data_IF_131168570732
#
_entry.id   IF_131168570732
#
_cell.length_a   1.000
_cell.length_b   1.000
_cell.length_c   1.000
_cell.angle_alpha   90.00
_cell.angle_beta   90.00
_cell.angle_gamma   90.00
#
_symmetry.space_group_name_H-M   'P 1'
#
loop_
_entity.id
_entity.type
_entity.pdbx_description
1 polymer ?
#
# COMPACT_ATOMS: atom_id res chain seq x y z
N UNK A 1 12.88 5.15 20.96
CA UNK A 1 11.81 5.60 20.07
C UNK A 1 10.77 4.19 20.13
N UNK A 2 9.57 4.68 19.70
CA UNK A 2 8.88 3.31 19.74
C UNK A 2 7.96 3.47 18.30
N UNK A 3 7.31 1.73 18.15
CA UNK A 3 6.00 1.57 17.09
C UNK A 3 5.00 0.65 17.89
N UNK A 4 3.92 0.90 17.79
CA UNK A 4 3.35 -0.59 17.52
C UNK A 4 3.05 -0.99 16.81
N UNK A 5 3.56 -2.02 16.92
CA UNK A 5 3.67 -3.35 15.48
C UNK A 5 2.51 -4.76 15.62
N UNK A 6 1.98 -4.58 15.27
CA UNK A 6 1.02 -5.59 14.57
C UNK A 6 1.81 -6.91 14.74
N UNK A 7 2.64 -7.23 13.51
CA UNK A 7 3.49 -8.27 12.87
C UNK A 7 4.57 -7.68 12.09
N UNK A 8 5.29 -8.65 12.41
CA UNK A 8 7.02 -8.70 11.53
C UNK A 8 6.71 -10.23 10.76
N UNK A 9 6.75 -10.06 9.36
CA UNK A 9 7.09 -12.22 8.51
C UNK A 9 7.61 -12.08 7.39
N UNK A 10 7.91 -12.90 6.69
CA UNK A 10 8.64 -12.71 5.30
C UNK A 10 7.33 -13.73 4.49
N UNK A 11 7.42 -13.11 3.35
CA UNK A 11 6.43 -13.65 2.08
C UNK A 11 6.50 -12.62 0.80
N UNK A 12 5.97 -13.44 -0.07
CA UNK A 12 6.03 -12.47 -1.10
C UNK A 12 5.22 -11.56 -1.77
N UNK A 13 5.59 -10.52 -1.60
CA UNK A 13 5.12 -8.82 -1.99
C UNK A 13 4.35 -9.70 -3.40
N UNK A 14 2.72 -9.35 -2.58
CA UNK A 14 1.65 -9.92 -3.26
C UNK A 14 0.77 -8.82 -4.15
N UNK A 15 1.49 -7.69 -4.42
CA UNK A 15 0.93 -6.14 -4.46
C UNK A 15 1.79 -5.28 -5.33
N UNK A 16 1.59 -3.86 -6.13
CA UNK A 16 2.48 -3.37 -6.48
C UNK A 16 3.03 -3.53 -7.67
N UNK A 17 3.93 -2.79 -8.13
CA UNK A 17 4.91 -3.26 -9.39
C UNK A 17 6.40 -4.24 -8.14
N UNK A 18 6.20 -4.44 -7.26
CA UNK A 18 6.91 -5.29 -6.37
C UNK A 18 6.58 -7.07 -6.35
N UNK A 19 4.96 -6.89 -6.90
CA UNK A 19 4.70 -8.50 -6.94
C UNK A 19 5.52 -9.46 -7.33
N UNK A 20 5.39 -10.24 -6.38
CA UNK A 20 6.35 -11.85 -6.89
C UNK A 20 7.54 -12.03 -5.87
N UNK A 21 8.16 -10.45 -5.47
CA UNK A 21 9.53 -10.52 -5.03
C UNK A 21 9.60 -10.90 -3.70
N UNK A 22 10.71 -11.54 -2.98
CA UNK A 22 10.60 -12.06 -1.26
C UNK A 22 10.58 -10.45 -0.48
N UNK A 23 10.03 -10.21 0.28
CA UNK A 23 9.50 -8.78 1.55
C UNK A 23 9.66 -9.60 2.52
N UNK A 24 9.78 -8.83 3.72
CA UNK A 24 9.45 -8.56 4.91
C UNK A 24 8.16 -7.51 5.15
N UNK A 25 7.60 -7.80 5.76
CA UNK A 25 6.80 -6.88 5.78
C UNK A 25 6.56 -6.56 7.28
N UNK A 26 6.31 -4.96 7.96
CA UNK A 26 6.68 -4.33 9.40
C UNK A 26 4.77 -4.11 9.16
N UNK A 27 4.20 -4.52 9.74
CA UNK A 27 2.75 -4.28 9.52
C UNK A 27 2.43 -3.17 10.88
N UNK A 28 2.14 -1.85 10.65
CA UNK A 28 2.32 -1.34 11.84
C UNK A 28 0.29 -1.42 12.54
N UNK A 29 -0.02 -1.12 13.44
CA UNK A 29 -0.76 -1.40 14.13
C UNK A 29 -1.89 0.47 14.65
N UNK A 30 -2.98 0.27 14.04
CA UNK A 30 -3.73 1.20 14.21
C UNK A 30 -4.11 2.15 12.94
N UNK A 31 -5.26 2.48 12.26
CA UNK A 31 -5.77 2.96 11.26
C UNK A 31 -7.23 4.17 11.45
N UNK A 32 -7.11 5.02 11.06
CA UNK A 32 -7.70 6.28 10.89
C UNK A 32 -8.76 6.02 9.96
N UNK A 33 -9.21 5.31 9.06
CA UNK A 33 -10.31 4.59 8.45
C UNK A 33 -10.53 3.52 8.77
N UNK A 34 -12.10 3.27 8.34
CA UNK A 34 -12.60 2.13 8.46
C UNK A 34 -13.25 1.72 6.90
N UNK A 35 -12.46 1.50 5.94
CA UNK A 35 -13.02 0.92 4.89
C UNK A 35 -13.74 -0.22 4.88
N UNK A 36 -14.86 -0.11 4.12
CA UNK A 36 -16.30 -1.18 4.09
C UNK A 36 -15.19 -2.74 3.48
N UNK A 37 -14.02 -2.82 3.21
CA UNK A 37 -13.68 -4.04 2.42
C UNK A 37 -12.59 -4.24 3.54
N UNK A 38 -12.20 -3.73 4.27
CA UNK A 38 -10.65 -3.66 4.66
C UNK A 38 -10.87 -5.21 5.27
N UNK A 39 -9.40 -5.87 4.93
CA UNK A 39 -9.21 -7.37 4.97
C UNK A 39 -8.34 -7.05 6.09
N UNK A 40 -7.72 -6.52 6.51
CA UNK A 40 -6.59 -6.32 7.70
C UNK A 40 -7.58 -5.47 9.24
N UNK A 41 -8.80 -5.71 9.33
CA UNK A 41 -9.29 -4.98 10.44
C UNK A 41 -8.65 -5.58 12.08
N UNK A 42 -7.91 -6.57 11.89
CA UNK A 42 -7.22 -6.99 12.76
C UNK A 42 -5.62 -6.00 13.40
N UNK A 43 -5.61 -5.41 12.43
CA UNK A 43 -4.49 -4.73 12.68
C UNK A 43 -4.84 -3.07 13.36
N UNK A 44 -6.07 -3.13 13.81
CA UNK A 44 -6.50 -1.71 14.54
C UNK A 44 -6.19 -1.59 15.83
N UNK A 45 -6.12 -2.92 16.48
CA UNK A 45 -5.75 -2.39 18.08
C UNK A 45 -5.06 -2.85 18.57
N UNK A 46 -4.81 -4.43 17.92
CA UNK A 46 -3.93 -5.44 18.70
C UNK A 46 -2.23 -5.07 18.25
N UNK A 47 -1.26 -5.43 19.17
CA UNK A 47 0.17 -5.09 18.38
C UNK A 47 1.04 -4.94 19.94
N UNK A 48 2.44 -5.13 19.61
CA UNK A 48 3.51 -5.23 20.70
C UNK A 48 4.35 -3.63 20.54
N UNK A 49 4.31 -3.00 21.43
CA UNK A 49 5.15 -1.68 21.11
C UNK A 49 6.76 -2.03 21.44
N UNK A 50 7.13 -1.73 20.19
CA UNK A 50 8.93 -2.15 19.65
C UNK A 50 9.51 -1.30 19.76
N UNK A 51 10.94 -1.06 19.86
CA UNK A 51 11.63 0.46 19.62
C UNK A 51 12.26 -0.22 18.04
N UNK A 52 12.61 0.82 17.62
CA UNK A 52 13.00 1.07 16.10
C UNK A 52 14.08 0.03 16.16
N UNK A 53 14.93 0.21 16.68
CA UNK A 53 15.69 -0.95 16.67
C UNK A 53 15.66 -2.60 17.39
N UNK A 54 15.08 -2.86 17.61
CA UNK A 54 13.82 -4.28 17.85
C UNK A 54 13.48 -5.08 16.94
N UNK A 55 12.38 -3.43 15.66
CA UNK A 55 11.65 -4.21 14.63
C UNK A 55 13.13 -4.39 13.60
N UNK A 56 14.22 -3.71 13.51
CA UNK A 56 15.55 -3.62 12.56
C UNK A 56 15.98 -5.58 12.89
N UNK A 57 16.54 -5.43 14.30
CA UNK A 57 16.69 -6.69 14.78
C UNK A 57 15.86 -8.03 14.23
N UNK A 58 14.98 -8.00 14.28
CA UNK A 58 13.76 -9.03 13.65
C UNK A 58 13.94 -8.87 12.18
N UNK A 59 13.80 -7.41 11.23
CA UNK A 59 13.74 -8.00 9.96
C UNK A 59 15.32 -8.66 9.81
N UNK A 60 16.14 -8.10 10.71
CA UNK A 60 17.72 -8.80 9.87
C UNK A 60 17.99 -10.68 10.18
N UNK A 61 16.77 -11.20 10.86
CA UNK A 61 16.38 -12.60 11.04
C UNK A 61 16.16 -12.95 9.71
N UNK A 62 15.96 -12.30 8.50
CA UNK A 62 15.56 -12.60 7.49
C UNK A 62 16.57 -12.75 6.41
N UNK A 63 16.70 -13.17 5.56
CA UNK A 63 17.45 -12.80 3.98
C UNK A 63 16.89 -12.37 3.31
N UNK A 64 16.62 -10.80 2.95
CA UNK A 64 15.86 -10.32 2.41
C UNK A 64 16.14 -9.13 2.03
N UNK A 65 16.18 -8.14 0.61
CA UNK A 65 16.35 -7.22 0.94
C UNK A 65 15.60 -5.92 0.68
N UNK A 66 13.84 -6.70 0.96
CA UNK A 66 12.99 -5.41 0.63
C UNK A 66 12.37 -6.02 1.76
N UNK A 67 12.01 -4.44 2.39
CA UNK A 67 11.35 -4.53 3.61
C UNK A 67 9.83 -3.55 3.05
N UNK A 68 8.17 -3.84 3.26
CA UNK A 68 7.34 -3.20 3.37
C UNK A 68 7.21 -2.58 5.73
N UNK A 69 7.17 -1.27 5.04
CA UNK A 69 6.26 -0.76 6.25
C UNK A 69 4.56 -0.52 6.11
N UNK A 70 3.81 -1.39 6.47
CA UNK A 70 2.51 -1.02 6.18
C UNK A 70 1.91 -0.87 7.50
N UNK A 71 0.10 -1.12 7.40
CA UNK A 71 -0.64 -2.01 8.57
C UNK A 71 -1.77 -0.99 8.51
N UNK A 72 -2.38 -1.03 9.85
CA UNK A 72 -3.25 0.31 9.97
C UNK A 72 -2.14 1.31 9.18
N UNK A 73 -3.21 2.33 8.85
CA UNK A 73 -2.31 3.44 8.62
C UNK A 73 -0.48 3.47 9.16
N UNK A 74 0.48 3.66 8.48
CA UNK A 74 1.48 3.54 9.12
C UNK A 74 1.85 5.11 9.21
N UNK A 75 1.75 6.14 8.51
CA UNK A 75 1.81 7.20 8.73
C UNK A 75 0.62 8.09 10.01
N UNK A 76 0.20 7.63 10.69
CA UNK A 76 -0.22 7.68 11.96
C UNK A 76 0.61 7.66 13.25
N UNK A 77 1.82 6.88 13.04
CA UNK A 77 2.87 6.69 13.39
C UNK A 77 4.24 7.55 13.53
N UNK A 78 4.31 8.61 14.39
CA UNK A 78 5.61 9.88 14.86
C UNK A 78 6.88 9.41 13.99
N UNK A 79 7.05 8.05 14.91
CA UNK A 79 8.47 7.35 14.86
C UNK A 79 8.48 6.43 13.47
N UNK A 80 7.74 6.46 12.07
CA UNK A 80 7.51 5.71 11.32
C UNK A 80 8.51 6.35 10.20
N UNK A 81 8.57 7.46 9.83
CA UNK A 81 9.79 8.19 9.15
C UNK A 81 11.12 7.51 9.53
N UNK A 82 11.59 7.49 10.86
CA UNK A 82 12.66 6.96 11.66
C UNK A 82 12.80 5.84 10.94
N UNK A 83 11.88 4.79 11.63
CA UNK A 83 12.45 3.62 10.49
C UNK A 83 12.42 3.69 9.38
N UNK A 84 11.57 3.72 8.38
CA UNK A 84 12.20 4.17 7.27
C UNK A 84 13.80 4.23 6.68
N UNK A 85 14.13 5.54 7.46
CA UNK A 85 15.23 6.16 7.33
C UNK A 85 16.70 5.79 7.32
N UNK A 86 16.38 4.44 9.01
CA UNK A 86 17.30 3.46 9.44
C UNK A 86 17.45 2.23 8.33
N UNK A 87 16.12 1.87 8.10
CA UNK A 87 16.23 0.72 6.78
C UNK A 87 17.09 0.86 5.60
N UNK A 88 16.46 2.16 5.35
CA UNK A 88 17.39 2.73 3.57
C UNK A 88 18.49 3.23 4.19
N UNK A 89 18.92 3.48 5.50
CA UNK A 89 20.59 3.63 5.86
C UNK A 89 21.21 2.19 5.62
N UNK A 90 20.36 1.20 5.78
CA UNK A 90 21.50 0.01 6.20
C UNK A 90 21.18 -0.71 4.88
N UNK A 91 20.52 0.24 3.62
CA UNK A 91 20.71 -0.86 2.28
C UNK A 91 19.33 -1.62 1.97
N UNK A 92 18.52 -1.12 2.91
CA UNK A 92 17.14 -2.33 2.29
C UNK A 92 16.31 -1.25 1.20
N UNK A 93 15.94 -2.13 0.21
CA UNK A 93 14.86 -1.37 -0.20
C UNK A 93 14.04 -1.27 0.41
N UNK A 94 12.97 -0.06 0.68
CA UNK A 94 11.82 0.06 1.35
C UNK A 94 11.17 0.70 0.77
N UNK A 95 9.71 -0.55 1.04
CA UNK A 95 8.70 0.15 0.58
C UNK A 95 7.45 0.46 1.55
N UNK A 96 6.34 1.75 1.44
CA UNK A 96 5.64 2.04 2.41
C UNK A 96 3.86 2.09 2.12
N UNK A 97 3.62 1.84 2.17
CA UNK A 97 1.89 1.74 1.94
C UNK A 97 0.86 2.66 2.58
N UNK A 98 0.34 3.55 2.46
CA UNK A 98 -0.21 4.36 3.11
C UNK A 98 -1.48 4.04 2.34
N UNK A 99 -2.65 4.47 3.19
CA UNK A 99 -4.12 4.68 2.42
C UNK A 99 -4.49 6.45 1.65
N UNK A 100 -3.14 7.57 1.79
CA UNK A 100 -3.14 8.64 1.24
C UNK A 100 -4.12 9.56 2.10
N UNK A 101 -4.22 9.26 3.04
CA UNK A 101 -5.01 10.45 4.24
C UNK A 101 -4.06 11.18 5.06
N UNK A 102 -2.78 11.08 4.98
CA UNK A 102 -1.80 11.37 5.83
C UNK A 102 -0.55 11.61 4.64
N UNK A 103 -0.13 13.05 5.17
CA UNK A 103 1.26 13.61 4.29
C UNK A 103 2.26 13.08 3.91
N UNK A 104 2.64 12.65 2.85
CA UNK A 104 3.65 11.74 2.67
C UNK A 104 5.41 12.12 2.48
N UNK A 105 5.44 13.71 2.65
CA UNK A 105 6.45 14.26 2.16
C UNK A 105 7.12 14.01 3.41
N UNK A 106 6.74 13.76 4.79
CA UNK A 106 7.13 13.40 6.14
C UNK A 106 8.31 12.29 5.85
N UNK A 107 8.15 11.11 4.28
CA UNK A 107 8.64 9.83 4.55
C UNK A 107 9.98 10.41 3.69
N UNK A 108 11.28 9.75 3.64
CA UNK A 108 11.81 10.01 2.86
C UNK A 108 11.76 9.51 1.31
N UNK A 109 12.29 10.17 0.65
CA UNK A 109 12.07 10.03 -1.40
C UNK A 109 12.66 9.22 -1.63
N UNK A 110 13.58 8.54 -1.04
CA UNK A 110 14.18 6.92 -1.59
C UNK A 110 13.41 6.11 -1.32
N UNK A 111 12.42 6.31 -0.35
CA UNK A 111 11.18 5.04 -0.04
C UNK A 111 10.59 4.65 -1.76
N UNK A 112 10.07 3.43 -1.54
CA UNK A 112 8.77 3.10 -2.52
C UNK A 112 7.93 3.72 -2.10
N UNK A 113 7.05 4.32 -2.62
CA UNK A 113 5.36 4.97 -1.71
C UNK A 113 4.29 4.44 -2.41
N UNK A 114 3.53 3.14 -1.72
CA UNK A 114 2.69 3.16 -2.06
C UNK A 114 1.08 3.75 -1.90
N UNK A 115 1.10 4.97 -2.53
CA UNK A 115 -0.63 5.80 -1.65
C UNK A 115 -1.39 5.28 -2.68
N UNK A 116 -2.49 4.27 -1.66
CA UNK A 116 -3.73 3.41 -2.05
C UNK A 116 -4.80 4.59 -1.96
N UNK A 117 -5.74 5.83 -2.86
CA UNK A 117 -6.70 6.62 -2.64
C UNK A 117 -7.34 5.44 -2.66
N UNK A 118 -8.60 5.72 -1.91
CA UNK A 118 -9.73 5.03 -1.49
C UNK A 118 -11.14 5.42 -2.52
N UNK A 119 -11.65 4.48 -3.09
CA UNK A 119 -12.57 4.82 -3.79
C UNK A 119 -14.12 4.99 -3.20
N UNK A 120 -14.94 5.62 -3.71
CA UNK A 120 -16.01 5.60 -3.47
C UNK A 120 -16.69 4.69 -2.70
N UNK A 121 -16.93 3.22 -2.83
CA UNK A 121 -17.50 2.10 -2.07
C UNK A 121 -16.44 2.09 -0.87
N UNK A 122 -15.49 2.76 -0.64
CA UNK A 122 -14.75 2.11 0.47
C UNK A 122 -15.54 2.74 1.53
N UNK A 123 -16.42 4.16 1.29
CA UNK A 123 -17.33 4.86 2.13
C UNK A 123 -15.99 5.90 2.82
N UNK A 124 -14.70 5.91 2.36
CA UNK A 124 -13.89 6.55 2.89
C UNK A 124 -12.75 7.54 2.26
N UNK A 125 -13.39 7.72 0.96
CA UNK A 125 -12.75 8.87 -0.22
C UNK A 125 -12.76 9.94 0.38
N UNK A 126 -13.86 10.74 1.29
CA UNK A 126 -13.74 11.88 1.52
C UNK A 126 -12.24 12.50 2.63
N UNK A 127 -11.79 11.34 3.00
CA UNK A 127 -10.56 11.09 3.71
C UNK A 127 -9.34 11.69 2.82
N UNK A 128 -9.50 10.85 1.83
CA UNK A 128 -8.04 11.98 0.27
C UNK A 128 -7.66 12.62 0.78
N UNK A 129 -6.35 12.33 0.89
CA UNK A 129 -6.11 13.98 0.45
C UNK A 129 -4.91 14.18 -0.48
N UNK A 130 -5.74 14.61 -1.73
CA UNK A 130 -5.25 14.68 -3.10
C UNK A 130 -4.25 15.60 -2.80
N UNK A 131 -3.78 16.44 -1.94
CA UNK A 131 -2.55 17.02 -2.66
C UNK A 131 -1.39 15.85 -2.36
N UNK A 132 -1.27 14.90 -1.92
CA UNK A 132 -0.13 13.77 -2.18
C UNK A 132 0.30 13.72 -3.61
N UNK A 133 -1.10 13.88 -4.70
CA UNK A 133 -0.81 14.23 -6.11
C UNK A 133 0.53 14.96 -6.26
N UNK A 134 0.54 15.82 -5.95
CA UNK A 134 1.43 16.82 -6.00
C UNK A 134 3.08 16.46 -5.54
N UNK A 135 2.48 16.09 -4.28
CA UNK A 135 3.94 15.46 -3.52
C UNK A 135 4.77 14.14 -3.66
N UNK A 136 4.21 13.61 -4.82
CA UNK A 136 4.47 12.12 -5.61
C UNK A 136 5.80 12.37 -6.45
N UNK A 137 6.66 11.25 -6.44
CA UNK A 137 8.08 11.29 -6.84
C UNK A 137 7.57 10.12 -7.46
N UNK A 138 9.11 9.87 -8.44
CA UNK A 138 8.87 9.16 -9.64
C UNK A 138 9.41 7.74 -9.32
N UNK A 139 9.61 7.30 -7.94
CA UNK A 139 9.67 6.07 -7.43
C UNK A 139 8.77 5.95 -6.81
N UNK A 140 7.24 6.32 -6.48
CA UNK A 140 6.00 6.33 -5.55
C UNK A 140 5.26 5.47 -7.06
N UNK A 141 3.98 4.96 -6.42
CA UNK A 141 2.68 4.22 -7.06
C UNK A 141 1.67 4.88 -6.61
N UNK A 142 0.35 5.19 -7.42
CA UNK A 142 -0.22 5.14 -6.77
C UNK A 142 -1.61 3.58 -7.13
N UNK A 143 -2.20 3.64 -6.31
CA UNK A 143 -2.97 2.23 -5.95
C UNK A 143 -4.77 2.68 -6.01
N UNK A 144 -5.31 1.83 -6.43
CA UNK A 144 -6.75 1.85 -6.47
C UNK A 144 -7.50 0.75 -5.99
N UNK A 145 -8.28 0.27 -4.86
CA UNK A 145 -9.25 -0.87 -4.45
C UNK A 145 -10.50 -0.91 -5.34
N UNK A 146 -11.03 -1.62 -6.49
CA UNK A 146 -11.82 -1.41 -6.87
C UNK A 146 -13.45 -2.21 -6.79
N UNK A 147 -14.29 -1.90 -6.24
CA UNK A 147 -15.35 -2.44 -5.88
C UNK A 147 -16.94 -2.82 -7.54
N UNK A 148 -16.89 -1.82 -7.44
CA UNK A 148 -18.07 -1.82 -9.03
C UNK A 148 -17.45 -0.69 -9.88
N UNK A 149 -18.45 -0.44 -10.97
CA UNK A 149 -18.34 0.57 -12.02
C UNK A 149 -18.11 2.26 -11.73
N UNK A 150 -18.76 3.02 -10.35
CA UNK A 150 -18.68 3.72 -9.70
C UNK A 150 -17.52 3.79 -9.23
N UNK A 151 -16.40 3.01 -8.34
CA UNK A 151 -14.76 2.69 -8.08
C UNK A 151 -13.99 3.57 -9.43
N UNK A 152 -14.22 2.85 -10.50
CA UNK A 152 -13.72 2.20 -11.32
C UNK A 152 -13.51 4.04 -12.28
N UNK A 153 -14.80 4.32 -12.49
CA UNK A 153 -15.06 5.80 -12.91
C UNK A 153 -14.00 6.70 -12.32
N UNK A 154 -14.11 6.74 -11.23
CA UNK A 154 -13.68 8.08 -9.73
C UNK A 154 -11.99 7.40 -10.15
N UNK A 155 -11.02 5.76 -9.97
CA UNK A 155 -10.08 5.85 -10.26
C UNK A 155 -9.49 6.24 -11.81
N UNK A 156 -10.47 5.95 -12.73
CA UNK A 156 -9.67 6.47 -14.09
C UNK A 156 -10.04 7.93 -14.06
N UNK A 157 -10.47 8.44 -13.52
CA UNK A 157 -10.69 9.93 -13.55
C UNK A 157 -9.12 10.29 -13.33
N UNK A 158 -8.76 10.00 -11.91
CA UNK A 158 -7.95 10.99 -11.09
C UNK A 158 -6.46 10.18 -11.54
N UNK A 159 -6.50 8.69 -12.15
CA UNK A 159 -5.52 8.14 -12.88
C UNK A 159 -4.82 9.03 -14.03
N UNK A 160 -6.09 9.48 -14.90
CA UNK A 160 -5.58 10.47 -16.07
C UNK A 160 -4.84 11.89 -15.74
N UNK A 161 -5.60 12.12 -14.18
CA UNK A 161 -4.90 13.16 -13.51
C UNK A 161 -2.89 12.73 -13.38
N UNK A 162 -2.98 11.68 -13.19
CA UNK A 162 -1.92 11.71 -11.90
C UNK A 162 -0.36 11.37 -13.08
N UNK A 163 -1.49 10.72 -14.53
CA UNK A 163 -0.46 10.32 -15.72
C UNK A 163 -0.19 11.90 -16.14
N UNK A 164 -1.12 12.61 -16.30
CA UNK A 164 -0.85 13.83 -17.07
C UNK A 164 0.44 14.65 -16.17
N UNK A 165 0.82 14.40 -14.52
CA UNK A 165 1.65 15.01 -13.95
C UNK A 165 2.66 14.63 -13.89
N UNK A 166 2.40 13.10 -14.09
CA UNK A 166 3.92 12.29 -13.63
C UNK A 166 4.19 11.39 -15.05
N UNK A 167 3.78 11.67 -16.19
CA UNK A 167 4.20 11.34 -17.06
C UNK A 167 3.19 9.65 -17.17
N UNK A 168 3.39 8.86 -18.88
CA UNK A 168 2.63 7.69 -19.34
C UNK A 168 2.73 6.80 -18.37
N UNK A 169 4.58 6.56 -18.14
CA UNK A 169 4.65 5.26 -17.32
C UNK A 169 4.66 5.54 -15.75
N UNK A 170 4.33 6.27 -15.47
CA UNK A 170 4.03 6.79 -13.83
C UNK A 170 3.47 5.22 -13.41
N UNK A 171 3.57 4.48 -12.42
CA UNK A 171 2.63 3.48 -11.96
C UNK A 171 1.46 3.92 -11.28
N UNK A 172 0.33 3.22 -11.90
CA UNK A 172 -1.03 3.11 -11.40
C UNK A 172 -1.65 2.31 -11.49
N UNK A 173 -2.13 1.60 -10.47
CA UNK A 173 -2.69 0.41 -10.23
C UNK A 173 -4.05 0.33 -10.04
N UNK A 174 -4.52 -0.80 -10.66
CA UNK A 174 -6.18 -0.83 -10.61
C UNK A 174 -6.42 -2.75 -9.88
N UNK A 175 -6.60 -2.49 -8.42
CA UNK A 175 -6.92 -3.96 -7.95
C UNK A 175 -8.18 -4.53 -7.09
N UNK A 176 -8.74 -5.32 -7.91
CA UNK A 176 -10.22 -5.48 -7.55
C UNK A 176 -10.52 -5.92 -5.93
N UNK A 177 -11.74 -5.61 -5.33
CA UNK A 177 -12.23 -6.09 -4.48
C UNK A 177 -12.32 -7.58 -4.57
N UNK A 178 -11.96 -8.00 -3.50
CA UNK A 178 -11.97 -9.92 -3.28
C UNK A 178 -11.97 -9.92 -1.70
N UNK A 179 -13.54 -10.81 -1.59
CA UNK A 179 -14.54 -10.91 -3.43
C UNK A 179 -15.09 -9.86 -3.24
N UNK A 180 -16.00 -10.24 -4.53
CA UNK A 180 -16.27 -8.77 -5.03
C UNK A 180 -16.34 -8.86 -6.72
N UNK A 181 -15.33 -7.79 -6.95
CA UNK A 181 -15.35 -7.96 -8.35
C UNK A 181 -14.26 -9.17 -8.88
N UNK A 182 -15.03 -9.34 -9.84
CA UNK A 182 -14.40 -10.49 -10.78
C UNK A 182 -13.05 -9.72 -11.77
N UNK A 183 -11.82 -10.51 -11.33
CA UNK A 183 -10.74 -9.65 -12.34
C UNK A 183 -10.93 -9.56 -13.61
N UNK A 184 -11.66 -10.51 -14.16
CA UNK A 184 -12.03 -10.39 -15.98
C UNK A 184 -13.24 -8.85 -15.89
N UNK A 185 -14.06 -8.34 -15.26
CA UNK A 185 -15.09 -7.49 -15.39
C UNK A 185 -13.78 -6.30 -15.21
N UNK A 186 -13.08 -6.02 -14.16
CA UNK A 186 -12.03 -4.68 -14.38
C UNK A 186 -11.12 -4.56 -15.60
N UNK A 187 -10.28 -5.87 -15.78
CA UNK A 187 -9.42 -6.04 -16.74
C UNK A 187 -10.40 -5.19 -18.28
N UNK A 188 -11.92 -5.80 -18.19
CA UNK A 188 -12.51 -5.54 -19.41
C UNK A 188 -12.92 -3.97 -19.42
N UNK A 189 -13.16 -3.31 -18.47
CA UNK A 189 -13.35 -2.10 -18.02
C UNK A 189 -11.96 -0.92 -18.59
N UNK A 190 -10.65 -1.75 -18.22
CA UNK A 190 -9.17 -0.85 -18.67
C UNK A 190 -9.69 -1.11 -20.36
N UNK A 191 -9.44 -2.21 -20.61
CA UNK A 191 -9.35 -2.54 -22.43
C UNK A 191 -10.28 -1.64 -23.38
N UNK A 192 -11.91 -1.49 -22.52
CA UNK A 192 -12.77 -0.98 -23.55
C UNK A 192 -12.46 0.64 -23.45
N UNK A 193 -11.82 1.29 -22.60
CA UNK A 193 -11.16 2.48 -21.91
C UNK A 193 -9.95 2.79 -22.67
N UNK A 194 -9.13 2.23 -22.84
CA UNK A 194 -7.74 2.23 -23.43
C UNK A 194 -6.81 2.72 -22.53
N UNK A 195 -7.11 2.22 -21.12
CA UNK A 195 -6.75 3.12 -19.94
C UNK A 195 -5.45 2.64 -19.93
N UNK A 196 -4.21 3.91 -19.52
CA UNK A 196 -3.01 3.25 -19.06
C UNK A 196 -2.73 2.78 -17.58
N UNK A 197 -3.20 2.32 -17.41
CA UNK A 197 -3.06 1.76 -15.68
C UNK A 197 -2.60 0.52 -15.89
N UNK A 198 -2.12 -0.05 -15.09
CA UNK A 198 -1.83 -1.80 -14.58
C UNK A 198 -2.63 -2.54 -13.94
N UNK A 199 -3.40 -3.60 -14.08
CA UNK A 199 -4.50 -4.01 -13.68
C UNK A 199 -3.32 -5.26 -12.55
N UNK A 200 -3.68 -4.98 -11.19
CA UNK A 200 -3.05 -5.61 -10.45
C UNK A 200 -3.79 -6.47 -9.75
N UNK A 201 -3.45 -7.89 -9.74
CA UNK A 201 -3.82 -8.98 -8.64
C UNK A 201 -3.33 -9.33 -7.24
N UNK A 202 -3.97 -9.44 -6.29
CA UNK A 202 -3.76 -10.16 -4.88
C UNK A 202 -3.09 -10.60 -4.89
N UNK A 203 -2.01 -10.95 -5.36
CA UNK A 203 -1.17 -12.40 -5.59
C UNK A 203 -1.25 -13.39 -3.99
N UNK A 204 -1.03 -13.07 -2.66
CA UNK A 204 -1.31 -13.39 -1.70
C UNK A 204 -2.51 -14.12 -1.52
N UNK A 205 -3.73 -13.85 -1.67
CA UNK A 205 -4.30 -14.30 -1.86
C UNK A 205 -4.74 -15.56 -2.61
N UNK A 206 -4.11 -15.35 -3.98
CA UNK A 206 -4.03 -16.76 -4.86
C UNK A 206 -2.99 -17.87 -4.15
N UNK A 207 -2.04 -17.64 -3.70
CA UNK A 207 -1.08 -18.35 -3.16
C UNK A 207 -1.43 -18.75 -2.46
N UNK A 208 -2.20 -17.94 -1.08
CA UNK A 208 -2.02 -18.73 0.44
C UNK A 208 -3.61 -18.81 0.86
N UNK A 209 -4.76 -18.01 0.05
CA UNK A 209 -5.96 -17.84 0.42
C UNK A 209 -6.40 -16.93 0.69
N UNK A 210 -7.84 -16.23 0.42
CA UNK A 210 -8.38 -14.88 0.88
C UNK A 210 -7.99 -14.81 2.47
N UNK A 211 -8.01 -15.94 3.55
CA UNK A 211 -7.74 -15.32 4.75
C UNK A 211 -6.61 -15.41 5.32
N UNK A 212 -5.33 -16.49 4.99
CA UNK A 212 -4.31 -16.18 5.50
C UNK A 212 -3.76 -14.76 6.09
N UNK A 213 -2.97 -14.91 7.22
CA UNK A 213 -2.63 -14.26 7.87
C UNK A 213 -0.78 -14.32 7.72
N UNK A 214 0.08 -13.52 7.84
CA UNK A 214 1.35 -13.57 8.12
C UNK A 214 1.87 -14.30 7.13
N UNK A 215 1.29 -14.31 5.98
CA UNK A 215 1.66 -14.96 5.14
C UNK A 215 2.40 -14.20 3.44
#
# INVERSE_FOLDING_TARGET
MNLKVNEIFHSIQGESTFAGLPCVFVRLTGCNLRCSWCDTRYAYEDGQVLSVDNIISKIQEYSCSIVEVTGGEPLLQENTPLLVDKLLSLGYRVLLETNGSMNIEVINNRCHRIVDFKCPGSKMNQHNDLENIKRLSSRDQVKFVIGDLNDYKFAADLAKLIKKRMGPDFPVLFSPVTPGLKPAHLAQWILDDSLEVRLQLQLHKIIWGPEAKGV
#
